data_IF_081426259967
#
_entry.id   IF_081426259967
#
_cell.length_a   1.000
_cell.length_b   1.000
_cell.length_c   1.000
_cell.angle_alpha   90.00
_cell.angle_beta   90.00
_cell.angle_gamma   90.00
#
_symmetry.space_group_name_H-M   'P 1'
#
loop_
_entity.id
_entity.type
_entity.pdbx_description
1 polymer ?
#
# COMPACT_ATOMS: atom_id res chain seq x y z
N UNK A 1 20.10 27.17 26.91
CA UNK A 1 19.61 26.38 25.83
C UNK A 1 19.13 26.58 24.51
N UNK A 2 19.51 26.70 23.52
CA UNK A 2 18.12 25.93 22.38
C UNK A 2 18.54 24.89 21.83
N UNK A 3 17.51 24.15 21.49
CA UNK A 3 17.31 22.63 21.66
C UNK A 3 17.97 23.05 19.98
N UNK A 4 18.48 22.19 19.09
CA UNK A 4 18.91 21.60 17.88
C UNK A 4 17.49 21.62 17.23
N UNK A 5 17.20 23.04 16.52
CA UNK A 5 15.96 22.97 15.34
C UNK A 5 16.49 21.34 14.62
N UNK A 6 15.80 20.57 14.71
CA UNK A 6 16.05 19.32 13.76
C UNK A 6 15.78 19.62 12.25
N UNK A 7 16.54 20.10 11.43
CA UNK A 7 16.38 20.04 10.04
C UNK A 7 15.51 19.22 9.31
N UNK A 8 14.47 19.76 8.67
CA UNK A 8 13.67 19.53 8.15
C UNK A 8 14.16 18.27 7.29
N UNK A 9 13.30 17.23 7.04
CA UNK A 9 14.13 16.22 6.55
C UNK A 9 14.11 16.50 5.02
N UNK A 10 15.31 16.22 4.31
CA UNK A 10 15.54 16.49 2.83
C UNK A 10 14.83 15.51 1.86
N UNK A 11 14.52 16.24 0.68
CA UNK A 11 13.33 16.23 -0.28
C UNK A 11 13.91 14.88 -0.55
N UNK A 12 15.49 14.35 -0.57
CA UNK A 12 16.38 13.01 -0.97
C UNK A 12 15.49 11.93 0.03
N UNK A 13 15.67 12.40 1.66
CA UNK A 13 14.97 11.62 2.51
C UNK A 13 13.80 11.02 2.47
N UNK A 14 13.08 12.20 1.99
CA UNK A 14 11.56 11.90 1.63
C UNK A 14 10.89 11.11 0.73
N UNK A 15 11.65 11.38 -0.69
CA UNK A 15 11.90 10.42 -1.44
C UNK A 15 12.27 8.81 -1.11
N UNK A 16 13.19 8.83 -0.28
CA UNK A 16 13.45 7.45 0.41
C UNK A 16 13.08 7.11 0.70
N UNK A 17 12.05 7.24 1.56
CA UNK A 17 11.00 6.66 2.48
C UNK A 17 10.04 5.99 1.80
N UNK A 18 9.16 7.26 1.08
CA UNK A 18 8.09 7.01 0.19
C UNK A 18 8.70 5.93 -0.68
N UNK A 19 9.53 5.71 -1.44
CA UNK A 19 10.29 4.58 -1.98
C UNK A 19 10.04 3.38 -1.43
N UNK A 20 10.30 3.16 -0.44
CA UNK A 20 10.13 2.32 0.94
C UNK A 20 8.80 1.98 1.28
N UNK A 21 7.83 2.90 1.34
CA UNK A 21 6.84 2.17 1.32
C UNK A 21 6.00 1.56 0.09
N UNK A 22 5.96 2.59 -1.16
CA UNK A 22 6.03 1.50 -2.21
C UNK A 22 6.50 0.41 -2.53
N UNK A 23 8.05 -0.12 -2.47
CA UNK A 23 8.15 -1.44 -2.33
C UNK A 23 7.63 -2.67 -1.10
N UNK A 24 7.35 -2.05 -0.12
CA UNK A 24 6.84 -2.65 0.33
C UNK A 24 5.42 -3.08 0.07
N UNK A 25 4.60 -2.04 -0.33
CA UNK A 25 3.19 -2.29 -0.91
C UNK A 25 3.44 -3.38 -1.92
N UNK A 26 3.93 -3.09 -3.08
CA UNK A 26 4.87 -4.51 -3.97
C UNK A 26 4.91 -5.53 -3.35
N UNK A 27 5.46 -5.75 -2.08
CA UNK A 27 5.57 -6.96 -1.39
C UNK A 27 4.37 -7.80 -0.89
N UNK A 28 3.65 -6.44 -0.25
CA UNK A 28 2.49 -7.00 -0.14
C UNK A 28 1.36 -7.54 -1.10
N UNK A 29 1.14 -6.79 -2.06
CA UNK A 29 0.58 -7.00 -3.44
C UNK A 29 0.99 -8.56 -3.62
N UNK A 30 2.11 -8.64 -4.06
CA UNK A 30 2.98 -10.14 -4.13
C UNK A 30 2.23 -11.50 -3.63
N UNK A 31 2.22 -11.19 -2.00
CA UNK A 31 1.98 -11.67 -1.15
C UNK A 31 0.59 -12.33 -1.40
N UNK A 32 -0.54 -11.36 -1.32
CA UNK A 32 -2.09 -11.26 -1.82
C UNK A 32 -2.09 -12.03 -3.00
N UNK A 33 -1.17 -11.88 -4.29
CA UNK A 33 -1.43 -12.75 -5.66
C UNK A 33 -0.79 -13.95 -5.28
N UNK A 34 0.06 -14.31 -4.34
CA UNK A 34 0.49 -15.61 -4.14
C UNK A 34 -0.78 -16.68 -3.62
N UNK A 35 -1.07 -15.93 -2.63
CA UNK A 35 -2.45 -16.89 -1.73
C UNK A 35 -3.39 -16.86 -2.40
N UNK A 36 -3.81 -16.04 -3.58
CA UNK A 36 -5.17 -16.55 -4.31
C UNK A 36 -4.80 -16.87 -5.48
N UNK A 37 -4.12 -16.86 -5.77
CA UNK A 37 -3.49 -17.92 -7.29
C UNK A 37 -4.25 -19.76 -7.33
N UNK A 38 -4.23 -19.60 -5.94
CA UNK A 38 -4.49 -21.13 -6.47
C UNK A 38 -5.75 -21.71 -6.49
N UNK A 39 -6.52 -20.47 -5.96
CA UNK A 39 -8.24 -20.72 -6.03
C UNK A 39 -8.31 -19.68 -7.19
N UNK A 40 -7.71 -19.45 -7.82
CA UNK A 40 -8.12 -18.74 -9.64
C UNK A 40 -8.95 -20.05 -10.21
N UNK A 41 -10.10 -20.22 -10.74
CA UNK A 41 -10.77 -21.42 -11.55
C UNK A 41 -11.90 -22.35 -10.00
N UNK A 42 -11.61 -21.70 -9.40
CA UNK A 42 -12.80 -22.38 -8.21
C UNK A 42 -13.92 -21.77 -8.95
N UNK A 43 -15.09 -22.32 -8.32
CA UNK A 43 -16.91 -22.21 -8.47
C UNK A 43 -17.04 -20.50 -8.22
N UNK A 44 -16.06 -19.95 -7.60
CA UNK A 44 -16.71 -18.36 -7.52
C UNK A 44 -15.29 -17.54 -8.40
N UNK A 45 -15.67 -16.19 -8.87
CA UNK A 45 -14.79 -15.30 -9.27
C UNK A 45 -14.46 -14.67 -8.85
N UNK A 46 -14.48 -14.51 -7.15
CA UNK A 46 -13.43 -13.44 -6.26
C UNK A 46 -12.11 -13.94 -6.20
N UNK A 47 -11.42 -15.11 -5.80
CA UNK A 47 -9.75 -15.16 -6.36
C UNK A 47 -9.69 -14.75 -7.47
N UNK A 48 -10.22 -14.53 -9.13
CA UNK A 48 -9.80 -14.43 -9.85
C UNK A 48 -9.71 -12.29 -10.01
N UNK A 49 -11.18 -12.13 -9.63
CA UNK A 49 -11.14 -10.48 -9.57
C UNK A 49 -9.92 -10.39 -8.41
N UNK A 50 -9.62 -10.14 -7.33
CA UNK A 50 -9.11 -10.23 -6.01
C UNK A 50 -7.10 -10.65 -6.52
N UNK A 51 -6.77 -11.53 -7.50
CA UNK A 51 -5.72 -11.33 -8.16
C UNK A 51 -5.56 -10.75 -8.83
N UNK A 52 -6.58 -10.35 -10.40
CA UNK A 52 -6.30 -9.31 -11.51
C UNK A 52 -6.40 -8.25 -10.94
N UNK A 53 -7.13 -7.90 -9.46
CA UNK A 53 -6.65 -6.01 -8.89
C UNK A 53 -5.81 -5.71 -8.46
N UNK A 54 -5.11 -7.03 -7.46
CA UNK A 54 -3.94 -6.78 -7.01
C UNK A 54 -2.85 -6.63 -7.78
N UNK A 55 -2.76 -7.81 -9.02
CA UNK A 55 -1.51 -7.66 -9.85
C UNK A 55 -1.37 -6.21 -10.56
N UNK A 56 -3.04 -5.40 -11.01
CA UNK A 56 -2.99 -4.29 -11.71
C UNK A 56 -2.28 -2.63 -10.75
N UNK A 57 -2.92 -3.74 -9.17
CA UNK A 57 -2.06 -2.52 -8.04
C UNK A 57 -0.69 -2.28 -8.02
N UNK A 58 -0.28 -3.63 -8.10
CA UNK A 58 1.28 -4.13 -8.07
C UNK A 58 1.86 -3.39 -8.97
N UNK A 59 1.74 -3.81 -10.50
CA UNK A 59 2.19 -3.36 -11.78
C UNK A 59 2.08 -1.44 -11.65
N UNK A 60 1.19 -1.06 -10.99
CA UNK A 60 0.57 1.07 -10.73
C UNK A 60 2.40 1.10 -9.88
N UNK A 61 2.26 0.59 -9.15
CA UNK A 61 3.43 0.94 -7.55
C UNK A 61 4.55 0.45 -8.21
N UNK A 62 5.08 -0.71 -9.03
CA UNK A 62 6.55 -0.75 -10.04
C UNK A 62 6.26 0.90 -10.46
N UNK A 63 5.99 0.90 -11.61
CA UNK A 63 5.75 2.08 -12.08
C UNK A 63 6.45 3.68 -11.46
N UNK A 64 5.28 3.35 -10.10
CA UNK A 64 6.15 4.70 -8.94
C UNK A 64 7.34 4.62 -8.93
N UNK A 65 8.01 3.85 -8.88
CA UNK A 65 9.39 3.95 -8.36
C UNK A 65 10.22 4.37 -9.27
N UNK A 66 10.23 4.24 -10.37
CA UNK A 66 10.62 5.01 -11.74
C UNK A 66 10.75 6.48 -11.06
N UNK A 67 9.75 7.14 -10.20
CA UNK A 67 10.03 8.45 -10.30
C UNK A 67 11.29 9.34 -9.05
N UNK A 68 12.01 9.84 -10.21
CA UNK A 68 12.91 10.87 -9.20
C UNK A 68 13.28 11.83 -8.31
N UNK A 69 11.47 12.22 -8.03
CA UNK A 69 10.95 13.40 -7.17
C UNK A 69 9.40 13.14 -6.85
N UNK A 70 9.18 13.43 -5.78
CA UNK A 70 7.95 13.01 -5.19
C UNK A 70 7.30 14.30 -4.72
N UNK A 71 5.93 14.85 -4.95
CA UNK A 71 4.84 15.94 -4.52
C UNK A 71 3.58 15.16 -3.51
N UNK A 72 2.95 15.63 -3.14
CA UNK A 72 1.81 15.53 -1.91
C UNK A 72 0.92 14.76 -2.65
N UNK A 73 0.21 15.12 -3.90
CA UNK A 73 -0.59 14.29 -4.31
C UNK A 73 -0.12 13.13 -5.47
N UNK A 74 1.20 12.30 -5.19
CA UNK A 74 1.73 11.41 -5.29
C UNK A 74 1.70 10.19 -4.26
N UNK A 75 1.95 11.01 -2.65
CA UNK A 75 1.29 10.32 -1.61
C UNK A 75 0.05 9.65 -1.28
N UNK A 76 -0.93 10.84 -1.79
CA UNK A 76 -2.40 10.83 -1.95
C UNK A 76 -2.80 10.03 -2.52
N UNK A 77 -2.27 9.66 -3.82
CA UNK A 77 -2.64 8.68 -4.81
C UNK A 77 -2.23 7.06 -4.25
N UNK A 78 -0.67 7.06 -3.89
CA UNK A 78 -0.69 5.76 -2.78
C UNK A 78 -1.40 5.60 -1.52
N UNK A 79 -1.93 6.15 -0.74
CA UNK A 79 -2.77 5.98 0.28
C UNK A 79 -4.03 5.82 -0.30
N UNK A 80 -4.81 6.24 -1.28
CA UNK A 80 -5.88 6.13 -1.94
C UNK A 80 -5.91 5.01 -3.20
N UNK A 81 -4.89 4.30 -3.52
CA UNK A 81 -4.89 2.80 -3.86
C UNK A 81 -4.81 1.83 -2.90
N UNK A 82 -4.04 2.11 -1.45
CA UNK A 82 -4.31 1.10 -0.82
C UNK A 82 -6.04 1.09 0.04
N UNK A 83 -6.03 1.78 0.65
CA UNK A 83 -7.03 2.08 0.62
C UNK A 83 -8.67 1.84 -0.06
N UNK A 84 -8.47 1.65 -1.31
CA UNK A 84 -9.68 1.54 -2.16
C UNK A 84 -9.61 -0.34 -2.04
N UNK A 85 -7.97 -0.87 -2.24
CA UNK A 85 -8.08 -2.36 -1.60
C UNK A 85 -8.61 -2.81 -0.48
N UNK A 86 -8.47 -2.52 0.58
CA UNK A 86 -8.96 -2.93 1.95
C UNK A 86 -10.31 -2.87 2.14
N UNK A 87 -11.19 -1.48 1.48
CA UNK A 87 -12.33 -1.49 1.29
C UNK A 87 -13.10 -2.44 0.48
N UNK A 88 -12.32 -2.75 -0.54
CA UNK A 88 -13.26 -3.45 -2.03
C UNK A 88 -13.44 -4.93 -1.32
N UNK A 89 -12.15 -5.93 -0.86
CA UNK A 89 -12.30 -6.96 -0.93
C UNK A 89 -12.01 -7.71 0.74
N UNK A 90 -11.78 -7.12 1.99
CA UNK A 90 -12.11 -7.17 3.49
C UNK A 90 -13.82 -7.77 3.42
N UNK A 91 -14.96 -7.02 3.54
CA UNK A 91 -15.94 -7.63 3.53
C UNK A 91 -15.98 -8.58 3.06
N UNK A 92 -15.78 -8.77 1.99
CA UNK A 92 -16.37 -9.92 0.83
C UNK A 92 -15.69 -11.14 1.39
N UNK A 93 -14.35 -11.02 1.55
CA UNK A 93 -13.76 -12.37 2.62
C UNK A 93 -14.36 -12.39 3.80
N UNK A 94 -14.87 -11.70 4.39
CA UNK A 94 -15.34 -12.09 5.60
C UNK A 94 -16.29 -12.86 6.10
N UNK A 95 -17.34 -12.84 4.77
CA UNK A 95 -18.09 -13.44 4.36
C UNK A 95 -18.27 -14.89 3.95
N UNK A 96 -17.13 -14.92 2.99
CA UNK A 96 -16.93 -16.32 2.36
C UNK A 96 -15.91 -17.26 2.29
N UNK A 97 -15.40 -16.81 3.01
CA UNK A 97 -13.36 -17.41 3.35
C UNK A 97 -13.68 -18.78 4.63
N UNK A 98 -14.03 -19.82 3.99
CA UNK A 98 -14.07 -20.74 5.51
C UNK A 98 -12.46 -21.32 5.72
N UNK A 99 -11.56 -21.23 5.02
CA UNK A 99 -10.52 -21.49 5.67
C UNK A 99 -9.48 -20.92 6.58
N UNK A 100 -10.05 -21.10 7.83
CA UNK A 100 -9.51 -20.19 9.12
C UNK A 100 -7.92 -20.08 8.95
N UNK A 101 -6.70 -20.45 8.76
CA UNK A 101 -5.24 -20.64 8.48
C UNK A 101 -5.63 -19.58 7.32
N UNK A 102 -5.86 -19.52 6.03
CA UNK A 102 -5.96 -18.98 5.12
C UNK A 102 -6.43 -17.12 5.72
N UNK A 103 -7.61 -17.50 6.06
CA UNK A 103 -7.78 -16.13 6.40
C UNK A 103 -7.10 -15.37 7.48
N UNK A 104 -6.49 -15.94 8.22
CA UNK A 104 -4.84 -15.58 9.18
C UNK A 104 -4.10 -14.44 8.71
N UNK A 105 -4.12 -15.45 7.49
CA UNK A 105 -2.96 -14.81 6.51
C UNK A 105 -3.16 -12.87 5.55
N UNK A 106 -4.46 -12.96 5.38
CA UNK A 106 -5.11 -12.06 4.88
C UNK A 106 -5.34 -11.23 5.56
N UNK A 107 -5.91 -11.02 7.21
CA UNK A 107 -5.97 -10.46 7.97
C UNK A 107 -4.08 -9.50 8.37
N UNK A 108 -3.32 -10.41 8.42
CA UNK A 108 -2.06 -10.19 9.13
C UNK A 108 -1.73 -8.84 7.39
N UNK A 109 -2.09 -9.29 5.92
CA UNK A 109 -1.73 -8.30 5.04
C UNK A 109 -2.58 -7.66 4.78
N UNK A 110 -3.43 -7.42 4.80
CA UNK A 110 -4.45 -6.32 5.55
C UNK A 110 -3.63 -5.26 6.39
N UNK A 111 -3.78 -5.45 7.79
CA UNK A 111 -2.70 -5.19 8.94
C UNK A 111 -1.54 -4.36 7.98
N UNK A 112 -0.71 -4.99 7.34
CA UNK A 112 0.79 -4.65 6.75
C UNK A 112 0.20 -3.51 5.73
N UNK A 113 -0.98 -3.40 4.75
CA UNK A 113 -1.59 -2.48 4.03
C UNK A 113 -1.96 -1.14 4.91
N UNK A 114 -3.05 -1.73 5.95
CA UNK A 114 -3.11 -0.19 6.94
C UNK A 114 -2.06 0.50 7.28
N UNK A 115 -0.82 -0.44 8.37
CA UNK A 115 0.54 -0.24 8.39
C UNK A 115 1.20 1.02 7.66
N UNK A 116 1.10 0.68 6.22
CA UNK A 116 1.94 1.31 4.90
C UNK A 116 0.82 2.61 4.53
N UNK A 117 -0.35 2.58 5.06
CA UNK A 117 -1.07 4.04 5.02
C UNK A 117 -0.61 4.98 5.88
N UNK A 118 -0.57 4.31 7.25
CA UNK A 118 0.38 5.22 8.43
C UNK A 118 1.33 5.43 8.01
N UNK A 119 2.60 5.08 8.02
CA UNK A 119 3.49 5.29 7.36
C UNK A 119 3.70 6.34 6.13
N UNK A 120 2.57 6.52 5.22
CA UNK A 120 2.40 7.79 4.41
C UNK A 120 1.41 9.17 4.71
N UNK A 121 1.24 8.82 6.01
CA UNK A 121 0.46 10.37 6.57
C UNK A 121 1.51 11.10 6.77
N UNK A 122 2.53 11.00 7.47
CA UNK A 122 3.78 12.03 7.81
C UNK A 122 4.48 12.33 6.63
N UNK A 123 4.30 11.68 5.36
CA UNK A 123 5.37 11.94 4.74
C UNK A 123 4.54 12.99 3.43
N UNK A 124 2.64 12.47 3.06
CA UNK A 124 1.85 13.42 2.99
C UNK A 124 2.02 15.21 3.42
N UNK A 125 2.27 15.28 5.15
CA UNK A 125 1.64 16.24 5.95
C UNK A 125 3.35 17.12 5.38
N UNK A 126 4.42 16.53 5.48
CA UNK A 126 5.71 17.35 4.70
C UNK A 126 5.55 17.47 3.55
N UNK A 127 5.67 17.17 2.62
CA UNK A 127 5.42 17.52 1.34
C UNK A 127 4.16 18.73 1.38
N UNK A 128 3.68 18.55 1.93
CA UNK A 128 2.24 19.98 1.89
C UNK A 128 2.85 20.91 2.58
N UNK A 129 4.24 20.91 3.74
CA UNK A 129 4.09 22.30 4.29
C UNK A 129 5.53 22.91 3.50
N UNK A 130 6.05 21.70 2.40
CA UNK A 130 7.31 22.55 1.54
C UNK A 130 6.59 22.80 -0.08
N UNK A 131 4.89 22.75 -0.29
CA UNK A 131 4.82 22.87 -1.26
C UNK A 131 4.31 24.41 -1.27
N UNK A 132 3.57 24.46 0.46
CA UNK A 132 3.17 26.23 0.43
C UNK A 132 4.09 27.56 1.02
N UNK A 133 5.31 26.87 1.14
CA UNK A 133 6.69 27.40 1.94
C UNK A 133 7.12 28.23 0.27
#
# INVERSE_FOLDING_TARGET
MVAPVSSPLSAADILATYQSVVRRAIDVFTAIIALYEPDIHSERDWADITVSQATTQREGLQQRLFSTSIKEAHALTLMGTLGHYLDAHWADYERLMPDPAKRQQVEQLHAQLKALMDETIPIIKILRQQERG
#
